data_IF_994523238699
#
_entry.id   IF_994523238699
#
_cell.length_a   1.000
_cell.length_b   1.000
_cell.length_c   1.000
_cell.angle_alpha   90.00
_cell.angle_beta   90.00
_cell.angle_gamma   90.00
#
_symmetry.space_group_name_H-M   'P 1'
#
loop_
_entity.id
_entity.type
_entity.pdbx_description
1 polymer ?
#
# COMPACT_ATOMS: atom_id res chain seq x y z
N UNK A 1 30.95 1.03 -36.24
CA UNK A 1 30.44 2.04 -36.27
C UNK A 1 29.05 1.69 -35.99
N UNK A 2 29.15 2.70 -34.86
CA UNK A 2 27.62 2.63 -33.94
C UNK A 2 26.63 3.45 -34.45
N UNK A 3 25.56 3.14 -35.00
CA UNK A 3 24.44 4.41 -35.07
C UNK A 3 23.78 4.99 -33.68
N UNK A 4 23.44 6.06 -34.95
CA UNK A 4 23.46 7.28 -33.54
C UNK A 4 22.03 7.14 -32.84
N UNK A 5 22.11 7.34 -31.32
CA UNK A 5 20.59 7.54 -30.40
C UNK A 5 20.35 8.49 -31.12
N UNK A 6 18.65 8.29 -31.34
CA UNK A 6 17.85 9.51 -31.27
C UNK A 6 16.46 9.07 -32.06
N UNK A 7 15.74 8.62 -31.46
CA UNK A 7 14.51 7.86 -31.98
C UNK A 7 13.57 8.74 -30.69
N UNK A 8 12.78 9.87 -30.47
CA UNK A 8 11.84 10.29 -29.61
C UNK A 8 10.50 8.99 -29.88
N UNK A 9 10.37 8.06 -28.67
CA UNK A 9 9.58 7.29 -28.68
C UNK A 9 7.97 7.94 -28.19
N UNK A 10 7.84 8.40 -28.80
CA UNK A 10 6.02 8.05 -29.14
C UNK A 10 5.68 7.21 -28.34
N UNK A 11 4.94 7.35 -26.99
CA UNK A 11 4.03 6.54 -26.42
C UNK A 11 3.42 6.79 -26.35
N UNK A 12 2.91 5.57 -27.63
CA UNK A 12 1.58 4.75 -28.04
C UNK A 12 1.24 3.90 -26.95
N UNK A 13 0.48 4.15 -25.92
CA UNK A 13 -0.12 3.31 -25.45
C UNK A 13 -1.29 2.29 -26.04
N UNK A 14 -0.56 1.73 -27.52
CA UNK A 14 -1.81 0.12 -27.73
C UNK A 14 -2.23 -0.43 -26.61
N UNK A 15 -3.68 -0.14 -26.50
CA UNK A 15 -4.26 -1.30 -25.75
C UNK A 15 -3.72 -3.21 -26.39
N UNK A 16 -2.85 -3.24 -25.77
CA UNK A 16 -2.42 -4.71 -26.06
C UNK A 16 -3.15 -5.39 -24.59
N UNK A 17 -4.40 -5.87 -24.66
CA UNK A 17 -5.35 -6.80 -24.01
C UNK A 17 -5.03 -7.73 -22.91
N UNK A 18 -3.09 -7.40 -22.55
CA UNK A 18 -2.63 -8.27 -21.60
C UNK A 18 -2.25 -7.47 -20.23
N UNK A 19 -2.48 -5.86 -19.89
CA UNK A 19 -1.93 -5.94 -18.70
C UNK A 19 -3.06 -5.12 -17.61
N UNK A 20 -2.56 -5.52 -16.42
CA UNK A 20 -3.61 -5.12 -15.50
C UNK A 20 -2.93 -3.74 -15.37
N UNK A 21 -4.28 -2.79 -15.50
CA UNK A 21 -4.43 -1.79 -15.78
C UNK A 21 -4.02 -0.90 -13.89
N UNK A 22 -4.33 -1.60 -13.19
CA UNK A 22 -3.97 -1.08 -11.87
C UNK A 22 -2.59 -1.06 -11.29
N UNK A 23 -1.59 -2.04 -12.29
CA UNK A 23 -0.52 -1.97 -11.97
C UNK A 23 0.17 -0.65 -12.18
N UNK A 24 -0.21 -0.04 -13.83
CA UNK A 24 0.76 0.88 -14.49
C UNK A 24 -0.45 1.95 -13.80
N UNK A 25 -1.61 2.65 -13.58
CA UNK A 25 -2.14 3.47 -12.79
C UNK A 25 -1.74 3.50 -11.77
N UNK A 26 -1.73 2.55 -10.83
CA UNK A 26 -1.76 3.14 -9.33
C UNK A 26 -0.67 4.17 -8.98
N UNK A 27 -0.74 5.36 -8.59
CA UNK A 27 0.27 6.14 -7.64
C UNK A 27 0.04 6.64 -6.57
N UNK A 28 1.14 7.10 -5.68
CA UNK A 28 0.62 7.74 -4.18
C UNK A 28 0.13 8.62 -4.45
N UNK A 29 -1.38 8.73 -3.80
CA UNK A 29 -2.17 9.54 -3.40
C UNK A 29 -2.31 10.51 -2.48
N UNK A 30 -1.82 11.57 -2.10
CA UNK A 30 -1.97 12.11 -1.13
C UNK A 30 -2.68 13.22 -0.77
N UNK A 31 -4.16 13.71 -1.88
CA UNK A 31 -4.72 14.45 -1.82
C UNK A 31 -5.88 13.95 -2.42
N UNK A 32 -6.92 14.12 -1.06
CA UNK A 32 -8.59 13.19 -1.28
C UNK A 32 -9.48 14.43 -1.25
N UNK A 33 -10.36 13.72 -1.50
CA UNK A 33 -12.00 14.41 -1.73
C UNK A 33 -12.58 14.48 -0.41
N UNK A 34 -13.48 14.98 -0.05
CA UNK A 34 -14.26 15.16 1.63
C UNK A 34 -15.52 14.42 0.90
N UNK A 35 -14.97 13.41 1.19
CA UNK A 35 -16.02 12.00 0.36
C UNK A 35 -15.85 10.57 1.10
N UNK A 36 -16.67 9.84 1.68
CA UNK A 36 -16.53 8.76 2.50
C UNK A 36 -16.40 7.50 1.22
N UNK A 37 -15.96 6.25 1.53
CA UNK A 37 -15.56 5.38 0.56
C UNK A 37 -16.28 4.27 1.31
N UNK A 38 -17.22 3.74 0.60
CA UNK A 38 -18.55 2.49 0.44
C UNK A 38 -17.91 1.19 1.43
N UNK A 39 -18.65 1.04 2.35
CA UNK A 39 -18.39 -0.15 2.88
C UNK A 39 -17.51 -1.32 1.91
N UNK A 40 -18.47 -1.45 0.90
CA UNK A 40 -18.40 -2.48 0.01
C UNK A 40 -17.72 -2.66 -0.53
N UNK A 41 -16.48 -1.32 -1.05
CA UNK A 41 -15.41 -1.24 -1.46
C UNK A 41 -14.27 -1.38 -0.47
N UNK A 42 -14.39 -1.22 0.66
CA UNK A 42 -13.54 -1.01 1.88
C UNK A 42 -13.17 -3.20 1.87
N UNK A 43 -14.44 -3.45 2.05
CA UNK A 43 -14.13 -5.07 1.90
C UNK A 43 -13.85 -6.04 1.20
N UNK A 44 -14.09 -5.14 -0.46
CA UNK A 44 -13.08 -5.95 -1.55
C UNK A 44 -11.54 -5.32 -1.67
N UNK A 45 -11.18 -4.26 -1.04
CA UNK A 45 -9.86 -4.17 -0.71
C UNK A 45 -9.32 -5.15 0.31
N UNK A 46 -9.97 -5.40 1.56
CA UNK A 46 -9.61 -6.37 2.56
C UNK A 46 -9.69 -8.24 2.18
N UNK A 47 -10.82 -8.18 1.56
CA UNK A 47 -10.62 -9.04 0.70
C UNK A 47 -9.44 -9.47 -0.43
N UNK A 48 -8.97 -9.02 -1.42
CA UNK A 48 -7.68 -9.09 -1.86
C UNK A 48 -6.09 -8.47 -1.02
N UNK A 49 -6.30 -8.12 -0.46
CA UNK A 49 -5.07 -8.30 1.24
C UNK A 49 -4.83 -9.69 1.58
N UNK A 50 -6.21 -10.19 1.71
CA UNK A 50 -6.38 -11.54 2.22
C UNK A 50 -6.17 -12.54 1.24
N UNK A 51 -6.12 -12.26 -0.18
CA UNK A 51 -5.74 -13.59 -1.28
C UNK A 51 -4.28 -13.50 -1.17
N UNK A 52 -2.95 -12.29 -0.92
CA UNK A 52 -1.77 -12.75 -1.10
C UNK A 52 -1.05 -14.12 -0.28
N UNK A 53 0.17 -14.34 -0.88
CA UNK A 53 0.57 -15.36 -0.15
C UNK A 53 1.28 -15.18 1.23
N UNK A 54 1.26 -15.89 1.90
CA UNK A 54 2.23 -15.98 3.41
C UNK A 54 3.34 -17.04 3.15
N UNK A 55 4.52 -16.50 4.01
CA UNK A 55 5.47 -17.93 3.93
C UNK A 55 4.76 -18.83 5.11
N UNK A 56 5.01 -20.59 4.46
CA UNK A 56 4.68 -21.02 5.65
C UNK A 56 3.20 -21.51 5.69
N UNK A 57 2.19 -20.51 4.52
CA UNK A 57 0.67 -20.45 5.10
C UNK A 57 -0.27 -19.87 6.02
N UNK A 58 1.09 -19.36 6.74
CA UNK A 58 0.51 -18.48 8.13
C UNK A 58 -0.32 -17.62 8.32
N UNK A 59 -0.56 -16.72 7.44
CA UNK A 59 -1.91 -15.68 7.05
C UNK A 59 -2.04 -14.78 8.88
N UNK A 60 -0.53 -14.23 8.34
CA UNK A 60 -0.56 -13.73 9.93
C UNK A 60 -1.14 -12.35 10.00
N UNK A 61 -1.55 -11.86 8.93
CA UNK A 61 -1.99 -10.26 8.31
C UNK A 61 -3.67 -10.24 9.10
N UNK A 62 -3.86 -9.15 10.00
CA UNK A 62 -4.80 -9.04 10.44
C UNK A 62 -4.66 -6.95 9.73
N UNK A 63 -5.84 -6.73 9.77
CA UNK A 63 -6.43 -5.26 9.24
C UNK A 63 -7.40 -4.64 10.17
N UNK A 64 -6.77 -3.37 10.77
CA UNK A 64 -7.88 -2.57 11.12
C UNK A 64 -7.97 -1.06 10.19
N UNK A 65 -9.62 -0.76 10.11
CA UNK A 65 -9.70 -0.23 9.34
C UNK A 65 -10.54 1.36 10.51
N UNK A 66 -9.55 2.12 9.74
CA UNK A 66 -10.53 3.35 10.71
C UNK A 66 -10.91 4.84 9.53
N UNK A 67 -12.04 5.10 10.24
CA UNK A 67 -13.02 5.92 9.14
C UNK A 67 -13.18 7.29 10.49
N UNK A 68 -13.09 7.07 11.60
CA UNK A 68 -13.68 8.18 12.16
C UNK A 68 -12.13 9.22 12.32
N UNK A 69 -12.83 10.71 12.43
CA UNK A 69 -12.09 11.57 12.04
C UNK A 69 -11.06 12.11 13.27
N UNK A 70 -11.21 11.67 14.60
CA UNK A 70 -10.01 11.91 15.42
C UNK A 70 -9.34 10.83 15.62
N UNK A 71 -9.69 9.79 14.55
CA UNK A 71 -8.51 8.51 14.92
C UNK A 71 -7.50 9.08 14.10
N UNK A 72 -8.07 9.33 12.52
CA UNK A 72 -7.43 9.59 11.23
C UNK A 72 -6.15 10.77 11.77
N UNK A 73 -6.77 11.73 12.39
CA UNK A 73 -5.86 12.78 12.85
C UNK A 73 -4.90 12.81 13.67
N UNK A 74 -5.25 11.73 14.89
CA UNK A 74 -4.26 11.22 15.74
C UNK A 74 -3.39 10.16 14.77
N UNK A 75 -3.55 9.56 13.72
CA UNK A 75 -2.23 8.97 13.03
C UNK A 75 -1.35 10.08 12.13
N UNK A 76 -2.35 10.65 11.77
CA UNK A 76 -1.32 11.83 10.99
C UNK A 76 -0.41 12.75 11.46
N UNK A 77 -0.67 12.59 13.00
CA UNK A 77 0.34 12.99 13.75
C UNK A 77 1.88 12.38 14.39
N UNK A 78 1.68 11.19 14.28
CA UNK A 78 2.61 9.67 14.03
C UNK A 78 3.75 10.25 13.49
N UNK A 79 3.84 10.93 12.45
CA UNK A 79 5.22 10.68 11.23
C UNK A 79 5.09 12.42 10.50
N UNK A 80 5.84 12.93 10.56
CA UNK A 80 6.11 14.07 9.50
C UNK A 80 5.46 13.44 7.77
N UNK A 81 5.47 12.28 7.03
CA UNK A 81 5.16 11.55 5.84
C UNK A 81 3.49 11.27 6.09
N UNK A 82 3.08 11.37 7.54
CA UNK A 82 1.63 10.95 7.75
C UNK A 82 0.62 12.40 7.65
N UNK A 83 1.02 13.15 7.45
CA UNK A 83 -0.11 14.32 7.19
C UNK A 83 -1.43 14.19 6.65
N UNK A 84 -0.99 13.12 5.13
CA UNK A 84 -2.20 13.40 4.72
C UNK A 84 -2.97 11.90 5.39
N UNK A 85 -3.12 11.41 6.30
CA UNK A 85 -4.10 10.44 6.88
C UNK A 85 -5.31 11.29 7.30
N UNK A 86 -5.08 12.94 8.31
CA UNK A 86 -6.01 13.65 8.49
C UNK A 86 -7.19 13.97 7.60
N UNK A 87 -6.53 14.41 6.34
CA UNK A 87 -7.39 13.95 5.19
C UNK A 87 -7.72 12.98 4.41
N UNK A 88 -7.50 11.58 4.74
CA UNK A 88 -7.92 10.34 3.89
C UNK A 88 -9.69 10.26 4.05
N UNK A 89 -10.08 9.68 3.22
CA UNK A 89 -10.96 8.82 3.86
C UNK A 89 -11.34 7.98 4.53
N UNK A 90 -10.50 6.99 4.32
CA UNK A 90 -10.68 6.09 5.44
C UNK A 90 -8.67 5.64 5.76
N UNK A 91 -8.57 5.24 7.07
CA UNK A 91 -7.26 4.43 6.75
C UNK A 91 -7.05 2.96 7.07
N UNK A 92 -6.25 1.84 6.30
CA UNK A 92 -6.16 0.76 6.37
C UNK A 92 -4.90 0.35 7.40
N UNK A 93 -4.77 -0.44 8.31
CA UNK A 93 -3.46 -0.81 8.85
C UNK A 93 -3.14 -1.97 8.84
N UNK A 94 -2.42 -2.15 8.22
CA UNK A 94 -1.90 -3.59 8.27
C UNK A 94 -1.31 -4.22 9.13
N UNK A 95 -1.72 -5.49 10.11
CA UNK A 95 -1.46 -5.60 11.79
C UNK A 95 -0.52 -7.39 11.12
N UNK A 96 0.55 -7.68 11.61
CA UNK A 96 0.93 -8.76 12.22
C UNK A 96 0.64 -9.17 13.34
N UNK A 97 -0.12 -10.72 13.32
CA UNK A 97 -0.25 -11.17 14.37
C UNK A 97 1.48 -12.39 14.42
N UNK A 98 2.25 -12.08 15.66
CA UNK A 98 3.36 -12.47 15.48
C UNK A 98 3.07 -14.44 16.35
N UNK A 99 2.17 -14.23 16.80
CA UNK A 99 1.74 -15.77 17.29
C UNK A 99 1.39 -16.61 16.07
N UNK A 100 1.32 -16.42 14.92
CA UNK A 100 1.51 -17.03 14.05
C UNK A 100 2.39 -17.34 12.85
N UNK A 101 3.48 -16.52 13.33
CA UNK A 101 5.04 -16.41 12.60
C UNK A 101 6.23 -17.61 13.43
N UNK A 102 6.58 -17.36 12.88
CA UNK A 102 8.33 -18.40 13.56
C UNK A 102 9.17 -16.96 13.88
N UNK A 103 9.16 -17.33 15.36
CA UNK A 103 9.62 -15.77 16.10
C UNK A 103 11.48 -15.85 15.48
N UNK A 104 12.20 -16.49 14.58
CA UNK A 104 13.29 -16.74 14.47
C UNK A 104 13.44 -15.91 13.26
N UNK A 105 12.04 -15.91 12.64
CA UNK A 105 11.74 -15.61 10.68
C UNK A 105 11.23 -13.96 10.80
N UNK A 106 11.56 -13.39 9.99
CA UNK A 106 10.83 -11.74 9.61
C UNK A 106 10.08 -12.00 8.43
N UNK A 107 9.26 -12.90 8.08
CA UNK A 107 9.06 -13.57 6.47
C UNK A 107 7.47 -12.66 6.53
N UNK A 108 6.68 -12.68 7.90
CA UNK A 108 5.85 -11.61 8.15
C UNK A 108 5.76 -9.94 7.51
N UNK A 109 7.02 -9.61 7.33
CA UNK A 109 7.21 -8.31 6.79
C UNK A 109 6.82 -8.63 5.31
N UNK A 110 7.78 -9.40 4.75
CA UNK A 110 7.61 -10.10 3.29
C UNK A 110 5.91 -10.01 2.91
N UNK A 111 5.17 -10.54 3.76
CA UNK A 111 3.86 -11.31 3.70
C UNK A 111 2.97 -9.90 3.58
N UNK A 112 3.27 -8.95 4.64
CA UNK A 112 2.08 -7.47 5.04
C UNK A 112 2.63 -7.10 3.96
N UNK A 113 3.94 -6.95 3.45
CA UNK A 113 4.05 -5.97 2.30
C UNK A 113 3.46 -6.97 0.77
N UNK A 114 3.11 -7.43 0.56
CA UNK A 114 2.50 -8.21 -0.37
C UNK A 114 0.98 -8.30 0.04
N UNK A 115 0.57 -8.41 1.23
CA UNK A 115 -0.89 -7.87 1.04
C UNK A 115 -1.34 -6.24 1.06
N UNK A 116 -0.52 -5.32 1.62
CA UNK A 116 -0.35 -4.61 1.40
C UNK A 116 -0.07 -3.79 -0.05
N UNK A 117 0.28 -4.12 -0.84
CA UNK A 117 0.52 -4.23 -2.69
C UNK A 117 -0.36 -4.60 -3.18
N UNK A 118 -0.82 -5.21 -3.01
CA UNK A 118 -2.47 -6.44 -3.49
C UNK A 118 -3.67 -5.66 -3.08
N UNK A 119 -3.55 -4.88 -1.96
CA UNK A 119 -5.01 -3.95 -1.69
C UNK A 119 -4.45 -2.72 -2.14
N UNK A 120 -3.39 -1.92 -2.73
CA UNK A 120 -3.08 -0.78 -2.99
C UNK A 120 -3.00 -0.90 -4.96
N UNK A 121 -3.15 -2.22 -5.16
CA UNK A 121 -4.12 -2.67 -6.87
C UNK A 121 -5.40 -2.82 -6.61
N UNK A 122 -6.05 -3.22 -5.85
CA UNK A 122 -7.56 -3.53 -5.66
C UNK A 122 -7.92 -1.80 -5.45
N UNK A 123 -7.42 -0.79 -4.52
CA UNK A 123 -7.96 0.44 -4.42
C UNK A 123 -8.06 1.08 -5.82
N UNK A 124 -7.11 1.29 -6.32
CA UNK A 124 -7.27 1.92 -7.61
C UNK A 124 -8.15 1.30 -8.97
N UNK A 125 -8.30 -0.15 -8.83
CA UNK A 125 -9.44 -0.94 -9.91
C UNK A 125 -10.75 -0.27 -9.04
N UNK A 126 -11.26 -0.16 -7.74
CA UNK A 126 -12.22 0.74 -6.91
C UNK A 126 -12.43 2.41 -7.47
N UNK A 127 -11.42 2.55 -7.91
CA UNK A 127 -11.44 3.90 -8.96
C UNK A 127 -10.98 5.33 -7.43
N UNK A 128 -10.32 4.51 -6.21
CA UNK A 128 -9.87 5.20 -5.22
C UNK A 128 -8.16 5.46 -5.90
N UNK A 129 -7.70 6.40 -4.83
CA UNK A 129 -6.88 6.51 -4.69
C UNK A 129 -5.89 5.90 -3.38
N UNK A 130 -4.76 6.37 -3.17
CA UNK A 130 -4.05 5.74 -2.09
C UNK A 130 -2.67 6.00 -1.66
N UNK A 131 -2.06 6.28 -0.36
CA UNK A 131 -0.70 6.22 -0.20
C UNK A 131 -0.32 4.85 1.05
N UNK A 132 0.59 4.60 0.45
CA UNK A 132 1.63 3.84 1.77
C UNK A 132 1.89 4.51 2.39
N UNK A 133 2.41 4.37 4.00
CA UNK A 133 2.56 5.13 4.88
C UNK A 133 3.70 4.21 5.53
N UNK A 134 4.81 4.15 6.02
CA UNK A 134 5.92 2.84 6.45
C UNK A 134 5.82 3.22 8.20
N UNK A 135 5.43 2.10 8.75
CA UNK A 135 5.31 2.69 10.09
C UNK A 135 6.67 1.57 11.04
N UNK A 136 6.37 0.53 10.03
CA UNK A 136 7.99 -0.58 10.50
C UNK A 136 8.54 -0.27 9.28
N UNK A 137 10.08 -0.24 10.02
CA UNK A 137 10.94 -1.04 11.70
C UNK A 137 11.26 0.24 12.57
N UNK A 138 10.09 1.39 12.34
CA UNK A 138 10.23 2.39 13.25
C UNK A 138 9.71 2.64 14.59
N UNK A 139 10.97 2.21 15.83
CA UNK A 139 10.10 1.76 16.87
C UNK A 139 9.03 2.49 17.63
N UNK A 140 9.25 3.82 17.35
CA UNK A 140 8.56 5.17 17.52
C UNK A 140 7.02 5.31 16.63
N UNK A 141 7.18 4.98 15.47
CA UNK A 141 6.05 5.08 14.78
C UNK A 141 5.23 3.55 15.39
N UNK A 142 5.29 2.36 15.51
CA UNK A 142 4.74 1.63 15.63
C UNK A 142 4.08 1.62 17.16
N UNK A 143 5.07 2.26 17.95
CA UNK A 143 4.71 1.90 19.18
C UNK A 143 3.64 3.47 19.63
N UNK A 144 3.68 4.43 18.46
CA UNK A 144 3.02 5.56 18.97
C UNK A 144 1.18 4.55 18.46
N UNK A 145 1.24 3.80 17.45
CA UNK A 145 0.14 2.82 16.50
C UNK A 145 -0.27 2.07 17.75
N UNK A 146 0.69 1.11 18.52
CA UNK A 146 0.19 0.44 19.48
C UNK A 146 -0.69 1.12 20.63
N UNK A 147 0.08 2.18 21.23
CA UNK A 147 -0.57 3.36 22.28
C UNK A 147 -2.02 3.53 21.91
N UNK A 148 -1.56 3.84 20.92
CA UNK A 148 -2.95 4.57 20.16
C UNK A 148 -4.42 3.66 19.98
N UNK A 149 -4.18 2.75 19.11
CA UNK A 149 -5.34 1.66 18.91
C UNK A 149 -5.24 0.64 20.30
N UNK A 150 -4.63 0.48 21.50
CA UNK A 150 -4.26 -0.64 22.65
C UNK A 150 -4.09 -1.64 21.98
N UNK A 151 -3.36 -1.86 21.21
CA UNK A 151 -3.13 -3.37 20.34
C UNK A 151 -2.35 -4.10 20.96
N UNK A 152 -2.89 -5.48 21.21
CA UNK A 152 -1.93 -6.66 22.04
C UNK A 152 -0.59 -6.43 21.53
N UNK A 153 0.13 -7.32 22.90
CA UNK A 153 1.67 -7.21 22.75
C UNK A 153 2.29 -8.31 21.22
N UNK A 154 1.10 -9.12 20.71
CA UNK A 154 1.49 -9.84 19.59
C UNK A 154 1.42 -9.42 18.26
N UNK A 155 0.35 -7.81 18.60
CA UNK A 155 0.15 -7.75 17.38
C UNK A 155 0.95 -6.63 16.73
N UNK A 156 1.49 -6.49 16.00
CA UNK A 156 2.89 -5.88 15.37
C UNK A 156 2.04 -5.08 14.05
N UNK A 157 1.76 -3.51 14.28
CA UNK A 157 1.56 -2.42 12.84
C UNK A 157 2.47 -2.63 12.11
N UNK A 158 2.30 -2.73 10.75
CA UNK A 158 3.37 -2.50 9.51
C UNK A 158 3.09 -1.17 8.98
N UNK A 159 2.41 -0.72 8.46
CA UNK A 159 1.95 0.34 7.87
C UNK A 159 0.77 0.74 8.03
N UNK A 160 0.99 2.14 7.52
CA UNK A 160 -0.73 2.73 7.07
C UNK A 160 -0.92 3.17 5.88
N UNK A 161 -2.02 2.32 5.18
CA UNK A 161 -2.27 2.95 3.69
C UNK A 161 -3.85 4.00 4.20
N UNK A 162 -3.44 5.26 4.00
CA UNK A 162 -4.31 6.30 3.34
C UNK A 162 -5.07 6.21 2.28
N UNK A 163 -6.47 6.07 2.18
CA UNK A 163 -7.13 6.20 1.38
C UNK A 163 -8.84 7.10 0.59
N UNK A 164 -8.93 7.13 -0.34
CA UNK A 164 -10.10 8.06 -0.55
C UNK A 164 -10.04 8.18 -1.97
N UNK A 165 -11.32 9.04 -2.52
CA UNK A 165 -11.52 9.24 -3.94
C UNK A 165 -10.32 10.49 -3.89
N UNK A 166 -9.69 10.06 -5.27
CA UNK A 166 -8.35 11.16 -5.75
C UNK A 166 -8.98 12.66 -6.01
N UNK A 167 -8.96 13.43 -5.43
CA UNK A 167 -8.56 15.06 -5.69
C UNK A 167 -8.36 15.55 -6.67
N UNK A 168 -7.26 14.76 -7.15
CA UNK A 168 -6.72 14.69 -8.56
C UNK A 168 -5.91 13.72 -9.33
N UNK A 169 -5.52 13.26 -10.10
CA UNK A 169 -5.41 12.14 -11.05
C UNK A 169 -4.01 12.23 -11.09
N UNK A 170 -2.92 11.45 -11.34
CA UNK A 170 -1.42 11.56 -11.35
C UNK A 170 -1.30 10.56 -12.71
N UNK A 171 -0.50 11.45 -13.81
CA UNK A 171 -0.30 10.06 -14.84
C UNK A 171 0.26 8.80 -14.57
N UNK A 172 0.24 7.86 -14.94
CA UNK A 172 1.46 6.79 -15.27
C UNK A 172 2.49 7.32 -15.33
N UNK A 173 3.20 6.39 -14.75
CA UNK A 173 4.82 6.31 -15.07
C UNK A 173 5.38 5.48 -15.26
N UNK A 174 5.88 5.12 -16.08
CA UNK A 174 7.22 3.89 -17.12
C UNK A 174 8.09 4.17 -16.13
N UNK A 175 8.66 2.74 -15.42
CA UNK A 175 9.65 2.68 -14.76
C UNK A 175 10.37 1.84 -15.74
N UNK A 176 10.48 0.83 -16.58
CA UNK A 176 11.29 0.58 -16.82
C UNK A 176 12.93 0.71 -17.16
N UNK A 177 13.61 -0.34 -16.37
CA UNK A 177 15.20 0.24 -16.30
C UNK A 177 15.82 -1.15 -16.68
N UNK A 178 16.26 -1.27 -17.81
CA UNK A 178 16.87 -2.49 -18.80
C UNK A 178 18.33 -2.62 -17.74
N UNK A 179 18.88 -1.85 -17.13
CA UNK A 179 20.13 -2.19 -16.73
C UNK A 179 19.98 -2.38 -15.26
N UNK A 180 18.83 -2.39 -15.02
CA UNK A 180 18.15 -3.33 -13.10
C UNK A 180 18.28 -4.99 -13.63
N UNK A 181 18.29 -5.51 -14.62
CA UNK A 181 17.97 -6.42 -15.26
C UNK A 181 19.04 -7.39 -15.79
N UNK A 182 18.84 -8.89 -15.26
CA UNK A 182 20.57 -9.11 -15.43
C UNK A 182 19.89 -10.71 -15.34
N UNK A 183 20.69 -10.60 -16.50
CA UNK A 183 19.93 -12.37 -17.54
C UNK A 183 21.04 -13.44 -16.89
N UNK A 184 20.74 -14.74 -16.28
CA UNK A 184 22.02 -15.72 -15.77
C UNK A 184 22.72 -15.30 -14.96
N UNK A 185 23.12 -14.04 -15.10
CA UNK A 185 24.14 -13.99 -14.14
C UNK A 185 24.21 -12.11 -13.98
N UNK A 186 24.33 -12.09 -12.36
CA UNK A 186 24.86 -10.47 -11.94
C UNK A 186 26.24 -10.09 -13.05
#
# INVERSE_FOLDING_TARGET
MVPPAGGTIQTQTKKDGKHMDSIWKRRSIRKFEDRPVEREKLERILRAGMQSPTAKDSRCWEFLVVTGPEARQAVSEMSEYAMCAAKAAALIIPLANLQRVDPAEDWWVQDLAAATQTMLLQIEEEGLGATWLGMYPRKARTGALRAYFQLPEHIMPFAVIALGYKAREKEPEDRWDPEKVHWERY
#
